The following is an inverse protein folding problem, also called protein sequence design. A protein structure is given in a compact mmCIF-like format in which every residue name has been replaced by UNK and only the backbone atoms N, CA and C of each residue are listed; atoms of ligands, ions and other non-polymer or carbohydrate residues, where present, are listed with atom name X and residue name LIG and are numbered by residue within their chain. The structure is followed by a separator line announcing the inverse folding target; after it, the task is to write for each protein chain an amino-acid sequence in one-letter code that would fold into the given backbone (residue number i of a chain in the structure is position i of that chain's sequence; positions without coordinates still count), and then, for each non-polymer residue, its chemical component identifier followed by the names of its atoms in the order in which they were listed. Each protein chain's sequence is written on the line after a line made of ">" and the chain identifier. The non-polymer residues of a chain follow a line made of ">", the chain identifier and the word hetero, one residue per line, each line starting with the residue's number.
data_IF_571798414017
#
_entry.id   IF_571798414017
#
_cell.length_a   1.000
_cell.length_b   1.000
_cell.length_c   1.000
_cell.angle_alpha   90.00
_cell.angle_beta   90.00
_cell.angle_gamma   90.00
#
_symmetry.space_group_name_H-M   'P 1'
#
loop_
_entity.id
_entity.type
_entity.pdbx_description
1 polymer ?
#
# COMPACT_ATOMS: atom_id res chain seq x y z
N UNK A 1 27.83 -37.78 -15.52
CA UNK A 1 26.25 -37.29 -14.84
C UNK A 1 26.03 -35.95 -14.29
N UNK A 2 26.15 -34.61 -15.44
CA UNK A 2 25.98 -33.53 -15.14
C UNK A 2 25.28 -33.25 -14.36
N UNK A 3 24.82 -32.88 -13.71
CA UNK A 3 23.28 -32.36 -12.51
C UNK A 3 23.60 -30.35 -13.18
N UNK A 4 23.14 -29.89 -13.97
CA UNK A 4 22.17 -28.92 -14.48
C UNK A 4 21.42 -28.30 -13.05
N UNK A 5 22.10 -27.38 -12.22
CA UNK A 5 21.58 -26.74 -11.66
C UNK A 5 21.05 -25.75 -12.25
N UNK A 6 20.26 -26.13 -12.51
CA UNK A 6 19.08 -24.75 -13.01
C UNK A 6 19.05 -23.66 -11.84
N UNK A 7 19.76 -22.16 -11.92
CA UNK A 7 19.73 -21.26 -10.95
C UNK A 7 18.11 -20.72 -11.98
N UNK A 8 17.44 -20.92 -11.22
CA UNK A 8 16.23 -19.91 -11.41
C UNK A 8 16.31 -18.77 -10.80
N UNK A 9 16.61 -17.74 -11.83
CA UNK A 9 17.40 -16.18 -11.97
C UNK A 9 15.55 -15.75 -10.73
N UNK A 10 15.88 -15.71 -9.70
CA UNK A 10 14.65 -14.71 -8.70
C UNK A 10 15.60 -13.79 -9.12
N UNK A 11 14.92 -12.80 -9.89
CA UNK A 11 14.94 -11.52 -10.10
C UNK A 11 14.90 -10.41 -9.15
N UNK A 12 15.62 -10.57 -8.01
CA UNK A 12 15.19 -9.71 -6.74
C UNK A 12 15.82 -8.22 -7.05
N UNK A 13 15.06 -6.93 -6.32
CA UNK A 13 15.71 -5.75 -6.77
C UNK A 13 16.23 -5.52 -5.97
N UNK A 14 17.50 -4.69 -7.43
CA UNK A 14 19.01 -4.29 -6.74
C UNK A 14 18.57 -3.15 -5.61
N UNK A 15 19.37 -3.40 -4.53
CA UNK A 15 19.11 -1.75 -3.59
C UNK A 15 20.84 -1.58 -3.38
N UNK A 16 20.67 -0.23 -3.48
CA UNK A 16 22.27 0.95 -3.50
C UNK A 16 21.87 1.77 -2.94
N UNK A 17 23.16 1.94 -2.20
CA UNK A 17 23.21 3.49 -0.89
C UNK A 17 23.72 4.82 -2.34
N UNK A 18 23.13 5.26 -2.90
CA UNK A 18 23.45 6.65 -3.63
C UNK A 18 23.41 7.81 -3.03
N UNK A 19 24.58 9.07 -3.35
CA UNK A 19 25.10 10.12 -2.79
C UNK A 19 23.92 11.00 -3.62
N UNK A 20 22.54 11.53 -3.39
CA UNK A 20 21.99 12.48 -4.15
C UNK A 20 22.00 14.11 -4.01
N UNK A 21 23.02 14.35 -3.17
CA UNK A 21 23.40 15.49 -3.34
C UNK A 21 23.70 15.81 -1.70
N UNK A 22 23.67 17.06 -1.35
CA UNK A 22 24.87 17.71 0.08
C UNK A 22 23.15 18.57 1.55
N UNK A 23 23.47 18.33 2.45
CA UNK A 23 22.48 18.59 3.18
C UNK A 23 23.38 20.14 3.60
N UNK A 24 22.52 21.02 4.16
CA UNK A 24 23.06 22.11 4.78
C UNK A 24 24.44 22.11 5.34
N UNK A 25 24.69 21.43 6.00
CA UNK A 25 26.05 21.27 7.06
C UNK A 25 26.99 20.72 6.20
N UNK A 26 27.10 20.26 4.51
CA UNK A 26 27.73 20.02 3.53
C UNK A 26 28.34 18.74 3.81
N UNK A 27 27.22 17.95 4.33
CA UNK A 27 27.54 16.29 4.65
C UNK A 27 26.57 15.56 3.50
N UNK A 28 27.17 14.50 3.10
CA UNK A 28 26.71 13.93 1.98
C UNK A 28 24.68 13.24 2.34
N UNK A 29 23.80 13.98 1.54
CA UNK A 29 22.79 13.35 1.14
C UNK A 29 22.38 11.86 0.58
N UNK A 30 22.38 11.09 1.46
CA UNK A 30 21.93 9.44 0.67
C UNK A 30 20.79 9.04 1.03
N UNK A 31 20.61 8.28 -0.01
CA UNK A 31 19.29 7.61 -0.80
C UNK A 31 19.61 6.52 -0.92
N UNK A 32 18.84 5.20 -0.54
CA UNK A 32 18.39 4.08 -1.37
C UNK A 32 17.64 3.93 -2.13
N UNK A 33 18.17 3.30 -3.39
CA UNK A 33 18.06 3.43 -4.56
C UNK A 33 17.41 1.88 -4.66
N UNK A 34 16.14 1.62 -5.90
CA UNK A 34 15.92 0.36 -5.93
C UNK A 34 15.45 0.14 -7.29
N UNK A 35 16.66 -0.62 -8.03
CA UNK A 35 16.18 -1.09 -9.38
C UNK A 35 15.18 -2.28 -9.59
N UNK A 36 14.81 -2.14 -10.21
CA UNK A 36 13.78 -3.24 -10.94
C UNK A 36 13.74 -3.63 -12.06
N UNK A 37 13.78 -4.97 -12.47
CA UNK A 37 13.61 -5.57 -13.84
C UNK A 37 13.03 -4.97 -14.53
N UNK A 38 11.77 -5.49 -13.93
CA UNK A 38 10.48 -4.56 -14.99
C UNK A 38 10.10 -3.32 -14.45
N UNK A 39 8.86 -2.62 -15.45
CA UNK A 39 8.52 -1.18 -15.58
C UNK A 39 7.78 -1.39 -14.44
N UNK A 40 8.38 -0.41 -13.26
CA UNK A 40 7.23 -0.09 -12.49
C UNK A 40 5.94 0.60 -12.89
N UNK A 41 4.90 0.26 -12.48
CA UNK A 41 3.77 1.26 -12.39
C UNK A 41 3.52 2.41 -11.46
N UNK A 42 3.19 1.73 -10.00
CA UNK A 42 2.93 2.69 -9.02
C UNK A 42 3.88 1.97 -8.03
N UNK A 43 4.45 2.64 -6.55
CA UNK A 43 4.77 2.25 -5.70
C UNK A 43 4.29 3.18 -4.47
N UNK A 44 4.04 2.37 -3.30
CA UNK A 44 3.66 2.69 -1.72
C UNK A 44 4.91 2.16 -1.12
N UNK A 45 4.96 3.53 -0.11
CA UNK A 45 5.44 2.97 0.94
C UNK A 45 5.03 3.37 2.47
N UNK A 46 5.16 2.26 3.69
CA UNK A 46 5.02 2.49 4.86
C UNK A 46 5.12 3.72 5.69
N UNK A 47 4.42 4.25 6.43
CA UNK A 47 4.65 5.74 7.27
C UNK A 47 6.07 5.70 7.54
N UNK A 48 6.82 4.61 8.54
CA UNK A 48 8.01 4.59 8.81
C UNK A 48 9.07 4.30 7.81
N UNK A 49 8.98 3.64 6.07
CA UNK A 49 9.75 3.47 5.29
C UNK A 49 10.05 2.06 5.77
N UNK A 50 9.84 1.51 6.62
CA UNK A 50 10.34 0.09 6.84
C UNK A 50 9.77 -1.11 5.57
N UNK A 51 8.42 -0.57 5.59
CA UNK A 51 7.95 -1.29 3.97
C UNK A 51 7.59 -0.52 2.56
N UNK A 52 8.13 -1.61 1.42
CA UNK A 52 7.60 -1.17 0.13
C UNK A 52 6.94 -1.52 -0.57
N UNK A 53 5.97 -1.47 -1.53
CA UNK A 53 5.01 -2.57 -2.29
C UNK A 53 5.37 -1.40 -3.46
N UNK A 54 5.37 -2.32 -4.43
CA UNK A 54 5.54 -1.76 -6.03
C UNK A 54 4.89 -2.52 -6.98
N UNK A 55 4.23 -2.37 -7.58
CA UNK A 55 3.42 -3.00 -8.65
C UNK A 55 3.98 -2.90 -9.95
N UNK A 56 3.77 -3.87 -10.88
CA UNK A 56 4.39 -4.20 -11.92
C UNK A 56 3.31 -4.70 -12.84
N UNK A 57 3.38 -4.23 -14.19
CA UNK A 57 2.41 -4.46 -15.20
C UNK A 57 2.65 -5.82 -15.78
N UNK A 58 2.17 -6.58 -16.28
CA UNK A 58 2.32 -7.81 -16.97
C UNK A 58 2.67 -6.94 -18.59
N UNK A 59 3.11 -7.81 -19.52
CA UNK A 59 3.27 -8.10 -20.62
C UNK A 59 3.13 -9.15 -21.31
N UNK A 60 2.42 -8.79 -22.86
CA UNK A 60 2.04 -10.11 -23.98
C UNK A 60 3.33 -10.24 -23.95
N UNK A 61 3.31 -11.43 -24.73
CA UNK A 61 4.45 -12.06 -25.44
C UNK A 61 4.80 -11.17 -26.37
N UNK A 62 4.48 -10.26 -27.37
CA UNK A 62 5.22 -8.88 -28.06
C UNK A 62 5.50 -7.94 -27.20
N UNK A 63 5.37 -7.81 -26.19
CA UNK A 63 6.23 -6.88 -25.33
C UNK A 63 5.23 -5.89 -24.54
N UNK A 64 3.83 -5.89 -25.55
CA UNK A 64 2.73 -4.84 -24.77
C UNK A 64 2.14 -5.14 -23.43
N UNK A 65 1.79 -4.07 -22.97
CA UNK A 65 1.66 -3.63 -21.59
C UNK A 65 -0.24 -4.33 -21.68
N UNK A 66 -0.53 -5.13 -20.11
CA UNK A 66 -1.91 -5.40 -20.36
C UNK A 66 -2.43 -4.90 -19.73
N UNK A 67 -3.23 -3.90 -19.95
CA UNK A 67 -4.56 -2.64 -19.20
C UNK A 67 -4.62 -3.27 -18.38
N UNK A 68 -4.96 -4.19 -17.39
CA UNK A 68 -5.99 -4.43 -16.51
C UNK A 68 -4.96 -5.34 -15.49
N UNK A 69 -3.91 -5.95 -15.78
CA UNK A 69 -2.92 -7.15 -15.27
C UNK A 69 -1.80 -6.89 -15.15
N UNK A 70 -1.33 -7.16 -13.68
CA UNK A 70 -0.37 -7.28 -13.19
C UNK A 70 0.15 -7.82 -11.61
N UNK A 71 1.33 -7.68 -11.51
CA UNK A 71 1.54 -8.11 -9.86
C UNK A 71 2.40 -7.31 -9.22
N UNK A 72 1.70 -7.16 -7.77
CA UNK A 72 2.18 -6.33 -6.40
C UNK A 72 3.08 -6.84 -5.56
N UNK A 73 4.76 -6.45 -5.55
CA UNK A 73 6.24 -6.63 -4.76
C UNK A 73 5.69 -6.60 -3.46
N UNK A 74 6.21 -6.95 -2.51
CA UNK A 74 5.87 -6.48 -1.13
C UNK A 74 7.74 -6.67 -0.48
N UNK A 75 7.89 -5.62 -0.13
CA UNK A 75 9.49 -5.80 0.16
C UNK A 75 9.73 -5.35 1.29
N UNK A 76 10.85 -5.68 2.04
CA UNK A 76 11.11 -5.16 3.23
C UNK A 76 12.28 -4.32 2.87
N UNK A 77 12.37 -2.99 3.34
CA UNK A 77 13.37 -1.97 3.13
C UNK A 77 14.68 -2.16 3.58
N UNK A 78 14.47 -2.57 4.96
CA UNK A 78 15.96 -2.75 5.45
C UNK A 78 16.86 -3.75 5.13
N UNK A 79 16.32 -5.01 4.86
CA UNK A 79 17.08 -6.14 4.12
C UNK A 79 17.21 -6.30 2.81
N UNK A 80 15.78 -5.62 1.77
CA UNK A 80 16.04 -5.48 0.41
C UNK A 80 15.46 -6.41 0.00
N UNK A 81 14.55 -7.27 1.04
CA UNK A 81 14.07 -8.42 0.47
C UNK A 81 12.87 -8.79 0.03
N UNK A 82 12.22 -8.94 -0.95
CA UNK A 82 11.02 -9.43 -1.37
C UNK A 82 10.58 -10.80 -0.41
N UNK A 83 8.94 -10.27 0.17
CA UNK A 83 8.84 -10.93 1.52
C UNK A 83 7.70 -11.60 0.40
N UNK A 84 7.16 -11.44 -0.72
CA UNK A 84 6.03 -11.98 -1.10
C UNK A 84 5.46 -11.23 -2.50
N UNK A 85 4.85 -12.01 -3.32
CA UNK A 85 4.55 -11.06 -4.88
C UNK A 85 2.47 -11.88 -4.66
N UNK A 86 1.95 -11.09 -5.20
CA UNK A 86 0.45 -11.35 -5.60
C UNK A 86 -0.14 -10.36 -6.78
N UNK A 87 -0.94 -11.15 -7.50
CA UNK A 87 -1.57 -10.67 -8.78
C UNK A 87 -2.70 -9.49 -8.55
N UNK A 88 -2.41 -8.72 -9.50
CA UNK A 88 -3.29 -7.48 -9.15
C UNK A 88 -3.87 -7.26 -10.18
N UNK A 89 -5.50 -6.74 -10.30
CA UNK A 89 -6.12 -5.88 -11.29
C UNK A 89 -6.07 -4.40 -10.95
N UNK A 90 -5.11 -3.68 -12.18
CA UNK A 90 -5.47 -2.22 -12.01
C UNK A 90 -6.13 -1.24 -11.97
N UNK A 91 -7.67 -2.34 -12.79
CA UNK A 91 -8.40 -1.23 -12.77
C UNK A 91 -9.49 -1.05 -12.29
N UNK A 92 -9.60 -2.17 -11.22
CA UNK A 92 -10.42 -2.14 -10.21
C UNK A 92 -9.88 -1.99 -9.05
N UNK A 93 -8.67 -1.89 -8.50
CA UNK A 93 -7.55 -1.66 -7.76
C UNK A 93 -7.23 -0.58 -7.22
N UNK A 94 -6.57 -0.20 -5.64
CA UNK A 94 -5.57 1.09 -5.11
C UNK A 94 -5.14 0.09 -4.35
N UNK A 95 -3.51 0.82 -4.04
CA UNK A 95 -2.46 -0.63 -3.11
C UNK A 95 -2.07 0.92 -1.59
N UNK A 96 -2.29 0.49 -1.24
CA UNK A 96 -1.61 1.24 0.14
C UNK A 96 -0.14 0.74 1.08
N UNK A 97 0.81 0.89 1.07
CA UNK A 97 1.46 0.08 1.96
C UNK A 97 1.49 0.26 3.13
N UNK A 98 1.16 -0.40 4.24
CA UNK A 98 1.24 -0.48 5.53
C UNK A 98 1.77 -0.86 6.46
N UNK A 99 2.32 -0.69 7.90
CA UNK A 99 3.02 -1.29 8.70
C UNK A 99 3.13 -3.14 8.77
N UNK A 100 1.18 -3.44 8.97
CA UNK A 100 0.59 -4.73 8.64
C UNK A 100 0.71 -5.54 7.19
N UNK A 101 0.99 -4.90 6.19
CA UNK A 101 0.91 -5.23 5.00
C UNK A 101 0.18 -4.25 3.83
N UNK A 102 -0.39 -4.92 2.98
CA UNK A 102 -0.87 -4.41 1.97
C UNK A 102 -2.19 -4.24 1.95
N UNK A 103 -3.05 -2.89 1.63
CA UNK A 103 -4.80 -2.42 2.17
C UNK A 103 -4.80 -2.27 0.43
N UNK A 104 -5.87 -3.06 -0.05
CA UNK A 104 -6.57 -3.60 -1.29
C UNK A 104 -7.72 -2.51 -1.18
N UNK A 105 -8.19 -1.34 -2.00
CA UNK A 105 -9.12 -0.88 -1.72
C UNK A 105 -9.49 -0.82 -3.28
N UNK A 106 -11.00 -1.34 -3.15
CA UNK A 106 -11.38 -1.98 -4.97
C UNK A 106 -12.52 -1.09 -4.84
N UNK A 107 -12.78 -0.55 -6.21
CA UNK A 107 -14.17 0.10 -7.26
C UNK A 107 -15.26 -0.60 -6.20
N UNK A 108 -16.17 0.04 -5.88
CA UNK A 108 -17.47 -0.38 -4.97
C UNK A 108 -17.53 -0.91 -3.44
N UNK A 109 -16.51 0.21 -2.82
CA UNK A 109 -16.55 -0.33 -1.37
C UNK A 109 -15.51 -1.55 -0.87
N UNK A 110 -15.21 -2.01 -1.26
CA UNK A 110 -14.53 -3.21 -0.89
C UNK A 110 -13.44 -3.10 -0.22
N UNK A 111 -12.61 -3.45 0.81
CA UNK A 111 -11.19 -3.26 1.24
C UNK A 111 -10.97 -4.66 1.78
N UNK A 112 -9.80 -4.29 1.08
CA UNK A 112 -9.09 -5.92 2.03
C UNK A 112 -7.52 -5.70 2.79
N UNK A 113 -7.16 -6.17 3.53
CA UNK A 113 -5.87 -6.07 3.83
C UNK A 113 -5.11 -7.67 3.40
N UNK A 114 -4.26 -7.43 2.83
CA UNK A 114 -2.96 -9.01 2.70
C UNK A 114 -2.08 -8.80 3.83
N UNK A 115 -2.10 -9.89 4.50
CA UNK A 115 -0.45 -9.74 5.45
C UNK A 115 0.70 -9.89 5.09
N UNK A 116 1.09 -8.82 6.06
CA UNK A 116 2.52 -8.48 5.67
C UNK A 116 3.83 -9.62 5.37
N UNK A 117 3.26 -10.68 6.28
CA UNK A 117 4.20 -12.39 6.38
C UNK A 117 4.03 -12.98 5.10
N UNK A 118 3.25 -12.67 4.49
CA UNK A 118 2.45 -14.45 3.48
C UNK A 118 1.77 -13.80 2.13
N UNK A 119 1.14 -12.17 2.38
CA UNK A 119 0.56 -11.75 0.93
C UNK A 119 -0.95 -12.55 1.10
N UNK A 120 -1.33 -13.28 2.14
CA UNK A 120 -2.44 -13.73 1.84
C UNK A 120 -3.65 -12.76 2.89
N UNK A 121 -5.32 -12.38 2.23
CA UNK A 121 -5.82 -11.81 2.35
C UNK A 121 -6.35 -12.18 4.26
N UNK A 122 -6.35 -11.26 4.79
CA UNK A 122 -6.12 -11.25 6.13
C UNK A 122 -7.73 -10.98 7.06
N UNK A 123 -8.42 -10.19 6.30
CA UNK A 123 -9.31 -9.76 6.29
C UNK A 123 -10.23 -9.01 5.01
N UNK A 124 -11.60 -8.74 4.98
CA UNK A 124 -12.61 -8.43 3.92
C UNK A 124 -13.27 -7.17 5.11
N UNK A 125 -13.78 -6.51 4.32
CA UNK A 125 -14.78 -5.17 4.65
C UNK A 125 -15.08 -4.66 3.30
N UNK A 126 -16.74 -4.27 3.18
CA UNK A 126 -17.21 -3.50 2.77
C UNK A 126 -17.01 -1.94 3.15
N UNK A 127 -16.70 -0.73 2.85
CA UNK A 127 -15.99 0.34 3.48
C UNK A 127 -15.85 1.63 2.34
N UNK A 128 -16.67 2.44 2.28
CA UNK A 128 -16.04 3.46 1.33
C UNK A 128 -14.90 4.14 2.30
N UNK A 129 -13.63 3.97 1.82
CA UNK A 129 -12.19 4.02 2.63
C UNK A 129 -12.17 5.92 2.15
N UNK A 130 -12.00 6.90 3.69
CA UNK A 130 -12.32 8.17 3.69
C UNK A 130 -10.27 8.26 3.80
N UNK A 131 -10.14 7.50 5.33
CA UNK A 131 -8.80 7.60 5.85
C UNK A 131 -8.28 6.29 6.21
N UNK A 132 -6.58 6.08 6.46
CA UNK A 132 -6.05 5.07 6.72
C UNK A 132 -5.18 5.83 7.41
N UNK A 133 -4.96 5.28 9.08
CA UNK A 133 -4.00 5.65 10.10
C UNK A 133 -3.25 4.52 10.16
N UNK A 134 -2.18 4.19 9.90
CA UNK A 134 -1.10 3.28 10.03
C UNK A 134 -0.55 3.49 11.63
N UNK A 135 -0.67 4.22 12.25
CA UNK A 135 0.42 4.73 13.23
C UNK A 135 -0.98 4.26 14.70
N UNK A 136 -2.02 4.65 14.60
CA UNK A 136 -3.11 4.01 14.95
C UNK A 136 -3.82 2.96 15.04
N UNK A 137 -3.48 2.31 13.53
CA UNK A 137 -3.85 0.81 13.33
C UNK A 137 -5.32 0.82 13.05
N UNK A 138 -5.90 1.77 12.63
CA UNK A 138 -7.19 2.33 11.99
C UNK A 138 -7.40 2.62 10.44
N UNK A 139 -8.79 2.10 10.00
CA UNK A 139 -9.13 2.62 8.80
C UNK A 139 -10.41 3.62 8.87
N UNK A 140 -10.70 4.50 8.40
CA UNK A 140 -11.87 5.20 8.28
C UNK A 140 -12.98 5.17 7.24
N UNK A 141 -13.90 4.97 7.51
CA UNK A 141 -14.99 5.19 5.99
C UNK A 141 -16.44 4.84 6.77
N UNK A 142 -17.20 5.06 5.69
CA UNK A 142 -18.65 5.25 5.12
C UNK A 142 -19.11 3.80 5.10
N UNK A 143 -20.36 3.28 5.29
CA UNK A 143 -21.11 2.22 4.49
C UNK A 143 -21.87 2.28 3.26
N UNK A 144 -22.17 3.49 3.20
CA UNK A 144 -22.45 4.11 1.79
C UNK A 144 -21.84 5.79 1.25
N UNK A 145 -22.15 5.92 -0.10
CA UNK A 145 -21.47 7.58 0.26
C UNK A 145 -22.80 8.37 0.34
N UNK A 146 -23.56 8.06 1.07
CA UNK A 146 -24.76 9.16 1.48
C UNK A 146 -25.33 8.98 3.10
N UNK A 147 -24.16 8.41 3.32
CA UNK A 147 -23.92 7.70 5.10
C UNK A 147 -23.65 8.99 5.29
N UNK A 148 -24.18 9.34 6.90
CA UNK A 148 -23.81 10.25 7.87
C UNK A 148 -23.16 9.51 9.03
N UNK A 149 -22.87 8.45 8.94
CA UNK A 149 -21.81 7.40 10.02
C UNK A 149 -20.34 7.13 9.65
N UNK A 150 -19.18 7.77 10.12
CA UNK A 150 -18.56 7.58 9.86
C UNK A 150 -18.26 6.42 11.11
N UNK A 151 -17.47 4.84 10.08
CA UNK A 151 -16.97 4.01 11.10
C UNK A 151 -15.25 3.42 10.92
N UNK A 152 -15.28 3.27 12.20
CA UNK A 152 -13.58 3.01 12.58
C UNK A 152 -13.22 1.55 12.31
N UNK A 153 -12.81 0.63 11.85
CA UNK A 153 -12.29 -0.58 11.43
C UNK A 153 -10.97 -0.99 12.05
N UNK A 154 -10.64 -1.71 12.71
CA UNK A 154 -9.46 -2.14 13.23
C UNK A 154 -8.27 -3.06 12.07
N UNK A 155 -7.30 -1.93 11.91
CA UNK A 155 -6.60 -2.46 10.07
C UNK A 155 -6.00 -3.52 10.59
N UNK A 156 -5.58 -4.56 12.05
CA UNK A 156 -5.03 -5.87 11.83
C UNK A 156 -6.08 -6.62 12.45
N UNK A 157 -7.16 -6.62 12.25
CA UNK A 157 -8.35 -7.54 12.65
C UNK A 157 -9.81 -7.45 11.87
N UNK A 158 -9.51 -6.54 10.91
CA UNK A 158 -11.08 -5.89 10.32
C UNK A 158 -12.64 -5.75 10.96
N UNK A 159 -12.23 -5.88 12.33
CA UNK A 159 -13.30 -5.65 13.25
C UNK A 159 -13.53 -4.38 13.27
N UNK A 160 -15.10 -3.78 13.41
CA UNK A 160 -15.56 -3.22 14.07
C UNK A 160 -14.76 -2.45 15.03
N UNK A 161 -14.57 -0.79 15.54
CA UNK A 161 -14.18 -0.28 16.31
C UNK A 161 -15.10 0.46 17.49
N UNK A 162 -15.54 1.55 16.27
CA UNK A 162 -16.57 2.04 16.60
C UNK A 162 -17.34 2.82 15.49
N UNK A 163 -18.68 3.30 15.59
CA UNK A 163 -19.69 3.39 14.46
C UNK A 163 -20.23 5.14 14.85
N UNK A 164 -20.09 6.15 14.60
CA UNK A 164 -20.01 7.75 15.24
C UNK A 164 -21.08 8.42 13.94
N UNK A 165 -22.30 9.26 14.26
CA UNK A 165 -23.20 10.21 13.74
C UNK A 165 -22.01 11.35 13.13
N UNK A 166 -21.58 11.64 11.98
CA UNK A 166 -20.93 13.25 11.73
C UNK A 166 -22.10 13.69 11.06
N UNK A 167 -22.42 14.76 11.26
CA UNK A 167 -23.45 15.88 10.67
C UNK A 167 -22.61 16.23 9.21
N UNK A 168 -23.46 15.83 7.90
CA UNK A 168 -22.83 16.70 7.07
C UNK A 168 -24.34 16.71 6.20
N UNK A 169 -23.88 17.73 5.04
CA UNK A 169 -24.98 18.40 4.12
C UNK A 169 -24.72 17.40 2.64
N UNK A 170 -23.23 17.83 1.87
CA UNK A 170 -23.73 16.98 0.80
C UNK A 170 -22.10 16.20 1.09
N UNK A 171 -21.48 15.81 1.86
CA UNK A 171 -20.34 14.50 2.38
C UNK A 171 -19.77 14.70 2.87
N UNK A 172 -18.05 13.58 3.06
CA UNK A 172 -17.33 14.12 3.92
C UNK A 172 -16.07 14.21 2.61
N UNK A 173 -15.45 15.69 2.88
CA UNK A 173 -14.36 15.98 2.09
C UNK A 173 -12.92 15.64 2.52
N UNK A 174 -12.60 15.51 3.72
CA UNK A 174 -11.43 15.37 4.05
C UNK A 174 -10.82 14.89 5.68
N UNK A 175 -10.11 13.99 5.73
CA UNK A 175 -9.08 13.86 7.46
C UNK A 175 -8.14 14.51 7.08
N UNK A 176 -7.88 15.14 7.84
CA UNK A 176 -6.31 16.05 8.01
C UNK A 176 -5.28 15.20 8.99
N UNK A 177 -4.69 15.03 9.03
CA UNK A 177 -3.45 14.42 9.75
C UNK A 177 -2.61 15.74 10.60
N UNK A 178 -2.79 15.71 11.81
CA UNK A 178 -2.41 17.12 12.72
C UNK A 178 -1.10 16.50 13.32
N UNK A 179 -0.25 16.99 14.21
CA UNK A 179 0.85 16.70 15.17
C UNK A 179 0.00 16.29 16.40
N UNK A 180 0.81 15.78 17.25
CA UNK A 180 0.86 15.03 18.41
C UNK A 180 -0.90 13.62 18.30
N UNK A 181 -0.88 12.95 17.28
CA UNK A 181 -1.99 11.99 17.21
C UNK A 181 -3.36 12.72 17.17
N UNK A 182 -3.55 14.32 16.82
CA UNK A 182 -4.98 14.52 16.45
C UNK A 182 -5.44 14.43 15.19
N UNK A 183 -6.34 14.48 14.81
CA UNK A 183 -6.97 14.20 13.30
C UNK A 183 -8.36 15.54 13.38
N UNK A 184 -8.33 16.13 12.61
CA UNK A 184 -9.08 16.81 11.58
C UNK A 184 -10.52 16.21 10.35
N UNK A 185 -11.40 16.21 11.24
CA UNK A 185 -12.57 15.82 10.19
C UNK A 185 -12.76 16.83 9.34
N UNK A 186 -12.59 17.26 8.41
CA UNK A 186 -13.89 18.20 7.30
C UNK A 186 -14.84 17.75 6.30
N UNK A 187 -16.36 17.92 7.44
CA UNK A 187 -17.34 17.76 6.14
C UNK A 187 -18.55 18.75 6.17
N UNK A 188 -18.96 18.51 4.90
CA UNK A 188 -19.93 20.42 4.87
C UNK A 188 -21.45 19.37 4.47
#
# INVERSE_FOLDING_TARGET
>A
ILCLLLMASISYAQSETIVVGKKADGTDLKAQCYTFPQRVETFSMSDKGDYLCVSFRETTKSGKYLKNKGEIGFYDTKSSQLLWKQPIDFSKSRITCLSEGVLITEIGSKISLLSRETGAKRWEASLFLVYVDDSLGLVLGYNSPTSNKLRAVNLKFGNDLWENKIPHQYGWNEVLDLEQNKRLIVAD
#
